data_IF_101606502218
#
_entry.id   IF_101606502218
#
_cell.length_a   1.000
_cell.length_b   1.000
_cell.length_c   1.000
_cell.angle_alpha   90.00
_cell.angle_beta   90.00
_cell.angle_gamma   90.00
#
_symmetry.space_group_name_H-M   'P 1'
#
loop_
_entity.id
_entity.type
_entity.pdbx_description
1 polymer ?
#
# COMPACT_ATOMS: atom_id res chain seq x y z
N UNK A 1 52.23 30.26 -10.86
CA UNK A 1 50.91 30.07 -11.12
C UNK A 1 50.26 28.91 -11.60
N UNK A 2 49.89 27.94 -10.38
CA UNK A 2 48.60 27.94 -9.54
C UNK A 2 47.78 28.02 -10.96
N UNK A 3 46.55 26.89 -11.70
CA UNK A 3 46.14 25.78 -10.66
C UNK A 3 45.44 25.24 -11.45
N UNK A 4 44.61 23.83 -10.91
CA UNK A 4 44.06 23.11 -11.65
C UNK A 4 42.60 23.32 -11.53
N UNK A 5 41.67 23.37 -12.59
CA UNK A 5 39.97 23.45 -12.17
C UNK A 5 39.65 23.13 -12.15
N UNK A 6 38.87 22.43 -10.87
CA UNK A 6 38.37 21.32 -10.20
C UNK A 6 36.81 21.67 -10.39
N UNK A 7 36.31 21.43 -11.91
CA UNK A 7 35.12 21.16 -11.99
C UNK A 7 34.42 20.63 -13.22
N UNK A 8 34.74 19.21 -12.83
CA UNK A 8 33.71 18.12 -12.95
C UNK A 8 33.28 16.69 -12.21
N UNK A 9 33.10 17.54 -11.29
CA UNK A 9 32.53 16.17 -9.90
C UNK A 9 31.53 16.90 -9.10
N UNK A 10 30.44 17.70 -9.99
CA UNK A 10 29.32 18.29 -8.82
C UNK A 10 27.98 17.48 -9.74
N UNK A 11 27.71 16.71 -10.93
CA UNK A 11 26.37 16.42 -10.80
C UNK A 11 26.30 14.64 -10.60
N UNK A 12 26.61 14.61 -9.59
CA UNK A 12 26.47 12.97 -8.60
C UNK A 12 24.81 13.69 -8.14
N UNK A 13 23.53 13.34 -9.18
CA UNK A 13 22.11 13.88 -8.83
C UNK A 13 22.14 12.48 -7.67
N UNK A 14 22.16 12.71 -6.16
CA UNK A 14 21.49 12.24 -4.99
C UNK A 14 20.25 12.56 -4.89
N UNK A 15 19.28 12.14 -5.56
CA UNK A 15 18.13 11.53 -4.82
C UNK A 15 17.78 11.96 -3.89
N UNK A 16 17.87 12.97 -3.37
CA UNK A 16 17.01 13.19 -1.61
C UNK A 16 16.73 12.47 -1.21
N UNK A 17 16.46 11.28 -0.37
CA UNK A 17 15.86 10.42 0.51
C UNK A 17 14.98 11.49 1.31
N UNK A 18 14.25 12.35 1.09
CA UNK A 18 14.11 12.98 2.29
C UNK A 18 13.28 11.59 3.37
N UNK A 19 14.63 12.02 4.48
CA UNK A 19 13.96 11.28 5.66
C UNK A 19 12.80 11.69 6.42
N UNK A 20 11.93 10.41 6.32
CA UNK A 20 10.69 10.63 7.06
C UNK A 20 10.78 10.54 8.48
N UNK A 21 10.18 11.34 9.43
CA UNK A 21 10.45 11.60 10.44
C UNK A 21 9.84 10.62 11.25
N UNK A 22 10.92 10.14 11.93
CA UNK A 22 11.39 8.96 12.85
C UNK A 22 9.48 8.92 14.17
N UNK A 23 8.42 8.44 13.31
CA UNK A 23 7.26 8.00 14.19
C UNK A 23 7.79 7.07 15.21
N UNK A 24 6.85 7.17 16.19
CA UNK A 24 6.87 6.23 16.85
C UNK A 24 5.48 5.29 16.52
N UNK A 25 5.28 4.02 17.30
CA UNK A 25 4.52 3.19 16.50
C UNK A 25 2.95 3.72 15.91
N UNK A 26 2.53 2.75 14.90
CA UNK A 26 1.15 3.13 14.77
C UNK A 26 0.29 2.80 16.06
N UNK A 27 -0.42 3.72 16.51
CA UNK A 27 -1.81 3.07 17.21
C UNK A 27 -2.38 2.16 16.54
N UNK A 28 -2.80 1.48 17.69
CA UNK A 28 -4.17 0.53 17.46
C UNK A 28 -5.40 1.32 16.87
N UNK A 29 -6.12 2.48 16.93
CA UNK A 29 -6.30 3.20 16.50
C UNK A 29 -6.33 3.53 15.05
N UNK A 30 -5.15 3.79 14.30
CA UNK A 30 -4.47 3.71 13.46
C UNK A 30 -4.82 2.59 12.55
N UNK A 31 -4.53 1.69 12.99
CA UNK A 31 -4.61 0.38 12.22
C UNK A 31 -6.00 -0.13 12.27
N UNK A 32 -6.85 0.40 13.11
CA UNK A 32 -8.44 -0.20 13.23
C UNK A 32 -8.55 0.77 12.16
N UNK A 33 -8.65 2.21 11.85
CA UNK A 33 -8.95 2.94 10.53
C UNK A 33 -8.63 2.31 9.51
N UNK A 34 -7.51 2.11 9.50
CA UNK A 34 -6.97 1.03 7.67
C UNK A 34 -8.22 0.09 7.47
N UNK A 35 -8.10 -1.01 8.70
CA UNK A 35 -9.24 -1.73 8.77
C UNK A 35 -10.26 -1.43 8.13
N UNK A 36 -11.03 -0.66 8.70
CA UNK A 36 -12.51 -0.46 9.07
C UNK A 36 -12.83 0.51 7.74
N UNK A 37 -11.57 1.03 6.46
CA UNK A 37 -11.80 1.66 5.54
C UNK A 37 -12.22 0.65 4.41
N UNK A 38 -12.01 -0.46 4.33
CA UNK A 38 -12.07 -1.65 3.20
C UNK A 38 -12.86 -2.63 3.75
N UNK A 39 -13.56 -2.76 5.13
CA UNK A 39 -14.45 -3.82 5.59
C UNK A 39 -16.04 -3.95 4.75
N UNK A 40 -16.11 -2.92 4.33
CA UNK A 40 -17.43 -3.04 3.51
C UNK A 40 -17.72 -3.34 1.77
N UNK A 41 -16.09 -3.52 1.82
CA UNK A 41 -15.90 -3.64 0.12
C UNK A 41 -15.34 -5.08 -0.13
N UNK A 42 -15.03 -5.62 0.91
CA UNK A 42 -13.81 -6.83 0.69
C UNK A 42 -14.65 -8.31 0.14
N UNK A 43 -15.26 -8.24 -1.23
CA UNK A 43 -15.85 -9.45 -1.90
C UNK A 43 -15.03 -9.95 -2.37
N UNK A 44 -14.46 -11.51 -1.82
CA UNK A 44 -13.76 -12.36 -2.40
C UNK A 44 -14.06 -12.43 -4.00
N UNK A 45 -14.98 -13.30 -3.95
CA UNK A 45 -15.90 -13.22 -5.58
C UNK A 45 -16.24 -12.13 -6.50
N UNK A 46 -16.02 -10.51 -5.97
CA UNK A 46 -16.10 -9.04 -6.57
C UNK A 46 -17.76 -9.59 -6.83
N UNK A 47 -18.67 -9.36 -6.22
CA UNK A 47 -20.28 -9.58 -5.86
C UNK A 47 -20.56 -10.63 -7.05
N UNK A 48 -20.20 -11.70 -7.23
CA UNK A 48 -20.42 -13.14 -8.05
C UNK A 48 -21.87 -12.94 -8.47
N UNK A 49 -23.00 -12.88 -6.97
CA UNK A 49 -24.28 -13.10 -6.75
C UNK A 49 -24.93 -11.71 -7.16
N UNK A 50 -24.53 -10.38 -7.59
CA UNK A 50 -25.12 -9.72 -7.77
C UNK A 50 -25.35 -9.15 -9.53
N UNK A 51 -26.31 -8.59 -9.54
CA UNK A 51 -26.31 -8.13 -11.33
C UNK A 51 -25.29 -7.00 -11.53
N UNK A 52 -25.33 -7.43 -13.04
CA UNK A 52 -23.97 -6.69 -13.71
C UNK A 52 -23.68 -5.07 -13.46
N UNK A 53 -24.97 -4.34 -13.36
CA UNK A 53 -24.63 -2.78 -12.99
C UNK A 53 -24.54 -2.66 -11.78
N UNK A 54 -25.20 -3.79 -10.34
CA UNK A 54 -25.09 -3.51 -9.22
C UNK A 54 -22.98 -3.85 -8.87
N UNK A 55 -23.11 -5.14 -9.26
CA UNK A 55 -21.37 -5.40 -9.02
C UNK A 55 -20.46 -4.06 -9.53
N UNK A 56 -20.81 -3.70 -10.52
CA UNK A 56 -20.47 -2.89 -11.39
C UNK A 56 -19.75 -1.59 -10.38
N UNK A 57 -20.81 -0.57 -9.12
CA UNK A 57 -21.01 0.02 -8.81
C UNK A 57 -20.55 0.11 -7.78
N UNK A 58 -20.29 -2.13 -6.96
CA UNK A 58 -20.03 -2.07 -5.43
C UNK A 58 -18.31 -2.21 -5.81
N UNK A 59 -17.75 -2.17 -7.32
CA UNK A 59 -16.28 -2.27 -7.45
C UNK A 59 -15.89 -0.78 -8.09
N UNK A 60 -16.35 -0.32 -8.28
CA UNK A 60 -16.47 1.35 -8.31
C UNK A 60 -15.94 1.79 -6.97
N UNK A 61 -17.20 1.60 -5.84
CA UNK A 61 -17.15 2.00 -4.70
C UNK A 61 -15.67 1.24 -3.66
N UNK A 62 -15.16 0.62 -3.96
CA UNK A 62 -14.00 -0.41 -3.37
C UNK A 62 -13.01 0.51 -4.05
N UNK A 63 -12.84 0.41 -5.32
CA UNK A 63 -11.88 1.66 -5.74
C UNK A 63 -12.30 2.63 -5.17
N UNK A 64 -12.70 3.68 -4.82
CA UNK A 64 -12.49 4.63 -3.73
C UNK A 64 -12.47 4.06 -2.44
N UNK A 65 -12.66 3.53 -1.68
CA UNK A 65 -12.35 2.81 -0.63
C UNK A 65 -10.97 2.56 -0.89
N UNK A 66 -10.10 1.78 -1.93
CA UNK A 66 -8.75 1.66 -2.06
C UNK A 66 -7.83 3.31 -2.02
N UNK A 67 -8.76 4.31 -2.69
CA UNK A 67 -7.98 5.50 -2.61
C UNK A 67 -8.04 5.84 -1.55
N UNK A 68 -8.99 6.13 -0.18
CA UNK A 68 -9.23 6.82 1.07
C UNK A 68 -8.05 5.76 2.19
N UNK A 69 -8.06 4.40 1.47
CA UNK A 69 -6.85 3.46 2.04
C UNK A 69 -5.72 4.17 2.06
N UNK A 70 -5.23 4.55 0.82
CA UNK A 70 -4.44 4.80 0.84
C UNK A 70 -3.55 6.12 0.85
N UNK A 71 -4.26 6.94 1.30
CA UNK A 71 -4.40 7.95 1.92
C UNK A 71 -4.16 8.00 3.55
N UNK A 72 -4.76 7.17 3.81
CA UNK A 72 -4.70 6.84 5.36
C UNK A 72 -3.15 6.10 5.28
N UNK A 73 -2.78 5.23 4.76
CA UNK A 73 -1.60 4.27 4.64
C UNK A 73 -0.64 5.03 4.75
N UNK A 74 -0.42 5.81 3.68
CA UNK A 74 0.63 6.95 3.93
C UNK A 74 0.75 8.59 5.07
N UNK A 75 -0.26 8.24 6.07
CA UNK A 75 -0.30 9.42 7.03
C UNK A 75 -0.12 8.23 8.64
N UNK A 76 0.05 6.91 8.42
CA UNK A 76 -0.03 5.80 9.23
C UNK A 76 1.89 5.68 9.71
N UNK A 77 2.18 5.81 8.42
CA UNK A 77 3.74 5.40 8.14
C UNK A 77 4.09 3.48 8.59
N UNK A 78 5.09 3.66 9.02
CA UNK A 78 5.68 2.32 9.09
C UNK A 78 6.12 2.01 10.48
N UNK A 79 6.26 0.71 11.41
CA UNK A 79 6.66 0.21 12.50
C UNK A 79 8.29 -0.22 12.71
N UNK A 80 8.54 0.36 13.51
CA UNK A 80 10.21 0.21 13.61
C UNK A 80 10.22 -1.24 14.26
N UNK A 81 9.47 -2.06 15.16
CA UNK A 81 9.71 -2.75 16.10
C UNK A 81 9.34 -3.97 15.45
N UNK A 82 8.70 -4.12 14.27
CA UNK A 82 8.57 -5.68 13.69
C UNK A 82 9.85 -6.46 13.16
N UNK A 83 9.59 -6.70 14.27
CA UNK A 83 11.23 -8.01 14.13
C UNK A 83 11.21 -9.90 12.96
N UNK A 84 9.61 -9.53 13.05
CA UNK A 84 9.41 -11.21 12.10
C UNK A 84 9.42 -10.71 10.91
N UNK A 85 10.15 -11.56 9.91
CA UNK A 85 9.96 -12.20 8.64
C UNK A 85 8.83 -12.12 8.34
N UNK A 86 8.49 -11.71 6.81
CA UNK A 86 7.70 -11.61 5.79
C UNK A 86 7.67 -13.26 5.68
N UNK A 87 6.74 -13.66 5.67
CA UNK A 87 6.79 -15.56 5.56
C UNK A 87 6.28 -15.27 3.95
N UNK A 88 6.31 -16.70 3.43
CA UNK A 88 5.70 -16.53 1.76
C UNK A 88 4.27 -16.28 1.64
N UNK A 89 3.37 -16.60 2.68
CA UNK A 89 1.86 -16.01 2.54
C UNK A 89 2.14 -14.69 2.66
N UNK A 90 2.96 -13.84 3.24
CA UNK A 90 2.82 -12.40 2.54
C UNK A 90 3.17 -11.88 1.47
N UNK A 91 4.26 -12.49 0.23
CA UNK A 91 4.61 -12.41 -0.62
C UNK A 91 3.24 -13.23 -1.98
N UNK A 92 2.81 -14.46 -1.42
CA UNK A 92 1.31 -14.51 -1.57
C UNK A 92 0.42 -13.57 -1.97
N UNK A 93 -0.07 -12.83 -0.66
CA UNK A 93 -0.90 -12.23 -0.44
C UNK A 93 -0.55 -10.95 -1.44
N UNK A 94 0.58 -10.15 -1.37
CA UNK A 94 0.55 -9.16 -2.10
C UNK A 94 0.56 -9.40 -3.99
N UNK A 95 1.10 -10.73 -3.96
CA UNK A 95 0.62 -11.18 -5.37
C UNK A 95 -0.43 -11.03 -6.13
N UNK A 96 -1.47 -11.58 -5.30
CA UNK A 96 -2.91 -11.62 -5.43
C UNK A 96 -3.50 -10.33 -4.91
N UNK A 97 -3.18 -9.61 -4.44
CA UNK A 97 -3.61 -7.86 -4.68
C UNK A 97 -3.32 -7.23 -5.94
N UNK A 98 -1.77 -7.63 -6.42
CA UNK A 98 -1.14 -6.80 -7.68
C UNK A 98 -2.59 -7.53 -8.73
N UNK A 99 -2.46 -8.82 -8.85
CA UNK A 99 -3.22 -9.48 -10.03
C UNK A 99 -4.79 -8.97 -9.93
N UNK A 100 -5.10 -8.91 -8.47
CA UNK A 100 -7.06 -8.43 -8.42
C UNK A 100 -6.87 -6.56 -8.80
N UNK A 101 -5.78 -5.81 -8.94
CA UNK A 101 -5.87 -4.70 -9.29
C UNK A 101 -5.46 -4.34 -11.03
N UNK A 102 -4.46 -5.20 -11.37
CA UNK A 102 -4.59 -5.59 -12.83
C UNK A 102 -5.50 -5.69 -13.49
N UNK A 103 -6.59 -7.13 -12.73
CA UNK A 103 -7.81 -7.45 -13.45
C UNK A 103 -8.91 -6.01 -12.74
N UNK A 104 -8.89 -5.20 -12.53
CA UNK A 104 -9.85 -4.12 -11.81
C UNK A 104 -10.50 -4.61 -10.99
N UNK A 105 -10.59 -5.69 -10.12
CA UNK A 105 -11.21 -6.46 -9.55
C UNK A 105 -11.09 -6.19 -8.37
N UNK A 106 -11.41 -4.48 -7.76
CA UNK A 106 -11.42 -3.78 -6.40
C UNK A 106 -11.85 -4.41 -5.27
N UNK A 107 -12.89 -5.08 -5.53
CA UNK A 107 -13.12 -5.46 -4.48
C UNK A 107 -12.55 -6.92 -3.47
N UNK A 108 -11.81 -7.26 -4.25
CA UNK A 108 -10.81 -8.96 -4.54
C UNK A 108 -9.24 -7.80 -3.92
N UNK A 109 -9.27 -6.62 -4.16
CA UNK A 109 -7.85 -6.11 -3.71
C UNK A 109 -8.26 -5.64 -2.32
N UNK A 110 -9.58 -4.96 -2.18
CA UNK A 110 -9.80 -4.73 -0.58
C UNK A 110 -9.50 -6.03 0.61
N UNK A 111 -10.01 -7.32 0.10
CA UNK A 111 -10.41 -8.55 0.45
C UNK A 111 -8.81 -8.89 1.35
N UNK A 112 -7.83 -8.91 0.08
CA UNK A 112 -6.62 -9.37 -0.08
C UNK A 112 -5.48 -8.62 1.36
N UNK A 113 -5.66 -6.95 1.02
CA UNK A 113 -5.28 -5.83 1.61
C UNK A 113 -5.81 -6.34 3.35
N UNK A 114 -6.93 -6.52 3.74
CA UNK A 114 -7.32 -6.68 4.98
C UNK A 114 -6.75 -8.13 5.35
N UNK A 115 -6.72 -9.63 4.61
CA UNK A 115 -5.97 -10.55 4.94
C UNK A 115 -4.15 -10.41 5.22
N UNK A 116 -3.82 -9.44 4.29
CA UNK A 116 -2.49 -8.74 4.89
C UNK A 116 -2.32 -8.04 5.85
N UNK A 117 -2.97 -7.30 6.61
CA UNK A 117 -3.24 -6.57 7.53
C UNK A 117 -3.72 -7.69 9.26
N UNK A 118 -4.09 -9.07 8.51
CA UNK A 118 -4.36 -9.53 10.20
C UNK A 118 -2.84 -10.08 10.42
N UNK A 119 -1.64 -10.18 9.76
CA UNK A 119 -0.52 -10.65 10.12
C UNK A 119 0.43 -9.35 10.55
N UNK A 120 1.36 -9.69 11.36
CA UNK A 120 2.15 -9.19 12.65
C UNK A 120 3.14 -8.06 11.16
N UNK A 121 3.62 -9.13 10.53
CA UNK A 121 4.63 -8.04 9.94
C UNK A 121 4.36 -6.82 9.00
N UNK A 122 2.58 -6.33 8.79
CA UNK A 122 2.25 -5.24 7.74
C UNK A 122 2.67 -4.15 8.11
N UNK A 123 3.27 -3.73 9.08
CA UNK A 123 4.06 -2.40 8.99
C UNK A 123 5.21 -2.49 8.86
N UNK A 124 5.87 -3.23 8.71
CA UNK A 124 7.48 -3.09 8.25
C UNK A 124 7.60 -2.39 7.27
N UNK A 125 9.02 -1.45 7.15
CA UNK A 125 8.87 -0.75 6.63
C UNK A 125 8.61 -1.27 4.92
N UNK A 126 9.66 -2.16 4.74
CA UNK A 126 9.77 -2.95 2.96
C UNK A 126 8.05 -3.53 3.09
N UNK A 127 7.08 -4.30 3.19
CA UNK A 127 6.51 -4.29 3.45
C UNK A 127 5.14 -3.21 2.86
N UNK A 128 5.20 -2.07 3.85
CA UNK A 128 4.47 -0.98 3.81
C UNK A 128 5.34 -0.27 2.30
N UNK A 129 5.99 0.02 1.89
CA UNK A 129 6.79 0.39 0.90
C UNK A 129 6.27 -0.31 -0.73
N UNK A 130 5.88 -1.25 -0.21
CA UNK A 130 5.36 -2.52 -0.99
C UNK A 130 4.56 -2.04 -2.04
N UNK A 131 3.16 -2.36 -0.70
CA UNK A 131 1.68 -1.91 -0.84
C UNK A 131 1.48 -0.88 -1.44
N UNK A 132 2.22 0.05 -0.58
CA UNK A 132 2.12 1.74 -1.00
C UNK A 132 2.46 1.46 -2.70
N UNK A 133 3.63 1.87 -3.40
CA UNK A 133 3.88 1.57 -4.56
C UNK A 133 3.37 0.64 -5.16
N UNK A 134 2.68 -0.79 -4.81
CA UNK A 134 1.69 -0.95 -5.86
C UNK A 134 0.15 -0.27 -5.91
N UNK A 135 -0.26 0.11 -4.68
CA UNK A 135 -1.03 0.97 -4.85
C UNK A 135 -1.28 2.58 -6.18
N UNK A 136 -0.29 3.21 -5.53
CA UNK A 136 0.32 4.06 -6.73
C UNK A 136 0.32 4.12 -8.22
N UNK A 137 0.33 2.95 -8.18
CA UNK A 137 0.92 2.26 -9.87
C UNK A 137 -0.59 1.95 -10.57
N UNK A 138 -1.64 1.41 -9.66
CA UNK A 138 -2.56 0.70 -9.88
C UNK A 138 -3.73 1.70 -10.04
N UNK A 139 -3.98 2.78 -8.82
CA UNK A 139 -4.92 3.63 -8.63
C UNK A 139 -4.41 4.90 -9.28
N UNK A 140 -3.17 5.29 -9.95
CA UNK A 140 -2.93 6.52 -10.87
C UNK A 140 -3.05 7.35 -9.84
N UNK A 141 -2.29 7.57 -8.50
CA UNK A 141 -2.27 8.22 -7.49
C UNK A 141 -0.68 8.95 -7.39
N UNK A 142 -0.14 9.95 -8.12
CA UNK A 142 0.96 10.04 -7.85
C UNK A 142 1.34 11.79 -7.10
#
# INVERSE_FOLDING_TARGET
MKGMNIVQRLFGGRKKHQKEPEREQPTNMELFRLYTVLTNHDDWWNAKDCEPPERRRKNLEAKAALHSYYKQLVKVGTSKKVDKEATELYKKNMKDIEIALQDEKYMRACYEIINLMYYEPFMRKDIHSELRSLLERNLGVT
#
